data_IF_008639992365
#
_entry.id   IF_008639992365
#
_cell.length_a   1.000
_cell.length_b   1.000
_cell.length_c   1.000
_cell.angle_alpha   90.00
_cell.angle_beta   90.00
_cell.angle_gamma   90.00
#
_symmetry.space_group_name_H-M   'P 1'
#
loop_
_entity.id
_entity.type
_entity.pdbx_description
1 polymer ?
#
# COMPACT_ATOMS: atom_id res chain seq x y z
N UNK A 1 -11.75 9.43 0.20
CA UNK A 1 -10.97 8.50 0.66
C UNK A 1 -9.56 9.19 1.13
N UNK A 2 -8.85 9.04 2.08
CA UNK A 2 -7.67 10.00 2.48
C UNK A 2 -6.10 9.17 1.70
N UNK A 3 -5.83 9.67 1.08
CA UNK A 3 -4.60 8.83 0.54
C UNK A 3 -3.52 9.53 1.20
N UNK A 4 -2.66 8.30 1.32
CA UNK A 4 -0.86 8.37 1.77
C UNK A 4 -0.03 7.91 1.33
N UNK A 5 0.91 8.62 1.47
CA UNK A 5 2.87 8.16 0.66
C UNK A 5 3.19 6.91 1.73
N UNK A 6 3.80 5.87 1.61
CA UNK A 6 4.83 5.21 2.54
C UNK A 6 5.50 3.88 2.26
N UNK A 7 5.63 3.83 2.37
CA UNK A 7 6.94 2.15 1.82
C UNK A 7 6.73 1.56 2.37
N UNK A 8 7.01 -0.22 1.39
CA UNK A 8 6.63 -1.43 1.56
C UNK A 8 7.51 -1.92 2.53
N UNK A 9 7.30 -2.61 3.57
CA UNK A 9 8.00 -3.19 4.43
C UNK A 9 8.14 -5.31 4.76
N UNK A 10 6.65 -4.87 4.36
CA UNK A 10 6.87 -6.83 3.76
C UNK A 10 5.64 -7.33 3.15
N UNK A 11 5.94 -8.32 2.76
CA UNK A 11 4.58 -8.73 1.87
C UNK A 11 3.80 -9.88 2.78
N UNK A 12 2.67 -9.85 3.09
CA UNK A 12 2.03 -10.51 3.38
C UNK A 12 1.16 -12.04 2.28
N UNK A 13 0.73 -13.10 2.95
CA UNK A 13 -0.30 -13.24 2.20
C UNK A 13 -1.11 -12.86 1.45
N UNK A 14 -1.79 -13.43 0.35
CA UNK A 14 -3.30 -13.10 0.19
C UNK A 14 -3.18 -11.73 -0.81
N UNK A 15 -2.00 -11.46 -1.75
CA UNK A 15 -1.94 -10.25 -2.42
C UNK A 15 -1.77 -8.99 -1.15
N UNK A 16 -1.47 -9.10 -0.19
CA UNK A 16 -1.41 -8.07 0.71
C UNK A 16 -0.07 -7.51 1.33
N UNK A 17 0.54 -6.30 1.71
CA UNK A 17 1.60 -5.78 1.50
C UNK A 17 1.19 -5.03 2.86
N UNK A 18 2.48 -4.66 3.89
CA UNK A 18 2.45 -4.14 5.13
C UNK A 18 3.12 -2.85 4.40
N UNK A 19 2.76 -1.70 4.75
CA UNK A 19 3.22 -0.57 4.24
C UNK A 19 3.60 0.61 5.55
N UNK A 20 4.35 1.39 5.68
CA UNK A 20 4.45 2.51 6.37
C UNK A 20 4.44 3.37 6.17
N UNK A 21 3.79 4.44 7.01
CA UNK A 21 3.68 5.41 6.67
C UNK A 21 4.46 6.66 7.63
N UNK A 22 4.50 7.77 7.26
CA UNK A 22 5.01 8.84 8.13
C UNK A 22 4.98 8.65 9.77
N UNK A 23 5.35 8.48 10.76
CA UNK A 23 4.99 8.49 12.05
C UNK A 23 5.30 7.47 12.64
N UNK A 24 5.69 6.54 11.53
CA UNK A 24 5.75 4.84 12.01
C UNK A 24 4.38 4.22 11.89
N UNK A 25 3.60 4.79 11.17
CA UNK A 25 2.13 4.32 11.38
C UNK A 25 1.74 3.41 10.62
N UNK A 26 1.46 1.68 10.51
CA UNK A 26 1.75 0.62 9.76
C UNK A 26 0.18 0.64 8.66
N UNK A 27 0.11 0.27 7.42
CA UNK A 27 -1.58 -0.18 7.49
C UNK A 27 -0.93 -1.83 6.48
N UNK A 28 -1.86 -2.41 6.36
CA UNK A 28 -2.21 -3.41 5.48
C UNK A 28 -3.07 -3.14 4.42
N UNK A 29 -1.98 -3.04 3.02
CA UNK A 29 -2.82 -2.49 1.81
C UNK A 29 -2.99 -3.89 1.05
N UNK A 30 -4.21 -3.96 0.02
CA UNK A 30 -4.14 -4.76 -1.14
C UNK A 30 -3.31 -4.26 -2.37
N UNK A 31 -2.55 -5.45 -2.86
CA UNK A 31 -2.34 -5.13 -4.28
C UNK A 31 -3.21 -5.50 -5.36
N UNK A 32 -3.97 -4.43 -5.66
CA UNK A 32 -4.98 -4.99 -6.66
C UNK A 32 -4.58 -4.65 -7.87
N UNK A 33 -5.87 -4.97 -9.43
CA UNK A 33 -5.12 -5.25 -10.45
C UNK A 33 -5.18 -3.73 -11.30
N UNK A 34 -5.59 -2.27 -10.45
CA UNK A 34 -5.13 -1.70 -11.46
C UNK A 34 -3.55 -1.28 -11.59
N UNK A 35 -3.22 -1.53 -10.01
CA UNK A 35 -1.59 -1.53 -10.40
C UNK A 35 -1.03 -2.16 -11.24
N UNK A 36 -1.41 -3.20 -11.84
CA UNK A 36 -0.90 -3.97 -12.74
C UNK A 36 -0.79 -3.46 -14.20
N UNK A 37 -1.50 -2.17 -14.27
CA UNK A 37 -1.89 -2.14 -15.97
C UNK A 37 -0.30 -1.75 -15.75
N UNK A 38 0.82 -1.31 -15.49
CA UNK A 38 1.80 -0.94 -15.93
C UNK A 38 3.13 -1.90 -15.44
N UNK A 39 2.38 -3.05 -15.26
CA UNK A 39 3.57 -3.46 -14.88
C UNK A 39 4.42 -3.59 -13.39
N UNK A 40 3.72 -3.07 -12.54
CA UNK A 40 4.73 -2.48 -11.89
C UNK A 40 5.04 -3.28 -10.58
N UNK A 41 6.20 -3.57 -10.76
CA UNK A 41 6.16 -4.82 -9.43
C UNK A 41 7.01 -3.75 -8.03
N UNK A 42 6.04 -3.96 -7.07
CA UNK A 42 5.85 -3.94 -5.75
C UNK A 42 6.67 -4.88 -4.87
N UNK A 43 8.32 -3.87 -4.59
CA UNK A 43 9.17 -4.78 -3.82
C UNK A 43 9.37 -4.17 -2.35
N UNK A 44 9.67 -4.99 -1.48
CA UNK A 44 9.84 -4.37 -0.06
C UNK A 44 11.39 -3.03 -0.17
N UNK A 45 10.60 -2.02 0.23
CA UNK A 45 12.08 -0.71 0.05
C UNK A 45 10.86 0.27 -1.16
N UNK A 46 9.96 -0.10 -1.64
CA UNK A 46 9.21 0.91 -2.36
C UNK A 46 8.41 1.66 -2.11
N UNK A 47 8.60 2.58 -2.19
CA UNK A 47 7.42 3.82 -2.04
C UNK A 47 6.32 3.98 -3.06
N UNK A 48 4.99 3.60 -2.03
CA UNK A 48 3.84 4.01 -2.91
C UNK A 48 2.82 4.73 -2.62
N UNK A 49 1.92 4.92 -3.19
CA UNK A 49 0.46 5.63 -2.41
C UNK A 49 -0.29 4.64 -1.80
N UNK A 50 -1.25 4.78 -0.64
CA UNK A 50 -2.37 3.58 -0.34
C UNK A 50 -3.46 4.83 -0.16
N UNK A 51 -4.71 4.02 -0.52
CA UNK A 51 -6.00 4.50 -0.58
C UNK A 51 -6.67 4.12 0.61
N UNK A 52 -6.79 4.85 1.56
CA UNK A 52 -7.14 4.05 3.22
C UNK A 52 -8.56 4.19 3.00
N UNK A 53 -8.99 3.40 4.31
CA UNK A 53 -10.68 3.14 4.09
C UNK A 53 -11.38 4.36 5.10
N UNK A 54 -11.86 4.72 4.77
CA UNK A 54 -12.65 5.93 5.72
C UNK A 54 -12.96 5.27 7.14
N UNK A 55 -13.17 4.08 7.22
CA UNK A 55 -14.01 3.29 8.52
C UNK A 55 -12.54 2.66 9.06
N UNK A 56 -11.35 2.32 8.71
CA UNK A 56 -10.32 1.43 9.04
C UNK A 56 -9.15 2.26 8.53
N UNK A 57 -8.62 3.26 9.35
CA UNK A 57 -7.33 3.47 8.13
C UNK A 57 -5.95 2.60 8.85
N UNK A 58 -6.31 1.62 9.09
CA UNK A 58 -4.90 0.53 9.50
C UNK A 58 -5.12 -0.86 8.26
N UNK A 59 -6.46 -0.07 7.07
CA UNK A 59 -6.57 -0.69 6.22
C UNK A 59 -6.87 0.34 4.33
N UNK A 60 -6.33 -0.36 3.74
CA UNK A 60 -6.33 0.17 2.22
C UNK A 60 -5.85 -0.66 1.11
N UNK A 61 -5.70 0.21 -0.16
CA UNK A 61 -5.03 -0.24 -0.99
C UNK A 61 -3.47 0.35 -1.73
N UNK A 62 -3.11 -0.37 -2.50
CA UNK A 62 -1.60 0.31 -3.39
C UNK A 62 -2.85 0.71 -4.78
N UNK A 63 -2.90 2.19 -5.26
CA UNK A 63 -3.11 2.62 -5.86
C UNK A 63 -2.05 3.26 -6.81
N UNK A 64 -0.69 3.28 -6.23
CA UNK A 64 0.57 4.05 -7.14
C UNK A 64 1.34 3.82 -6.40
N UNK A 65 2.40 3.14 -7.70
CA UNK A 65 4.35 3.04 -7.13
C UNK A 65 4.96 4.27 -7.40
N UNK A 66 5.40 4.95 -6.73
CA UNK A 66 5.84 6.29 -6.60
C UNK A 66 7.26 6.40 -7.04
#
# INVERSE_FOLDING_TARGET
MAEADGVVIEFLPSQLVKVELEGRHQVIAHLREPVHRNFIRVLVGDRVRVALLASDRTRGRVVEKL
#
